data_IF_634330011200
#
_entry.id   IF_634330011200
#
_cell.length_a   1.000
_cell.length_b   1.000
_cell.length_c   1.000
_cell.angle_alpha   90.00
_cell.angle_beta   90.00
_cell.angle_gamma   90.00
#
_symmetry.space_group_name_H-M   'P 1'
#
loop_
_entity.id
_entity.type
_entity.pdbx_description
1 polymer ?
#
# COMPACT_ATOMS: atom_id res chain seq x y z
N UNK A 1 -7.60 15.73 4.78
CA UNK A 1 -8.83 14.63 4.77
C UNK A 1 -8.39 13.34 5.35
N UNK A 2 -8.33 13.49 6.64
CA UNK A 2 -8.30 11.86 7.24
C UNK A 2 -9.80 10.59 6.28
N UNK A 3 -8.52 9.97 5.89
CA UNK A 3 -10.11 8.93 4.92
C UNK A 3 -9.88 7.85 6.20
N UNK A 4 -10.75 7.64 7.06
CA UNK A 4 -11.07 6.71 8.14
C UNK A 4 -11.12 5.45 7.63
N UNK A 5 -9.96 4.75 7.18
CA UNK A 5 -9.45 3.87 6.82
C UNK A 5 -9.61 2.62 8.00
N UNK A 6 -9.93 1.74 8.19
CA UNK A 6 -9.82 0.96 8.99
C UNK A 6 -8.56 -0.03 9.28
N UNK A 7 -8.52 -0.41 9.99
CA UNK A 7 -6.78 -1.25 10.43
C UNK A 7 -6.58 -1.96 10.01
N UNK A 8 -7.87 -2.81 9.17
CA UNK A 8 -7.60 -4.02 8.06
C UNK A 8 -7.75 -3.73 7.01
N UNK A 9 -8.01 -2.30 6.67
CA UNK A 9 -7.67 -1.99 5.13
C UNK A 9 -6.15 -1.43 5.17
N UNK A 10 -5.64 -0.97 6.15
CA UNK A 10 -4.48 -0.82 6.44
C UNK A 10 -3.00 -1.47 6.13
N UNK A 11 -3.59 -2.15 6.64
CA UNK A 11 -2.59 -4.11 6.74
C UNK A 11 -3.01 -4.52 5.41
N UNK A 12 -4.32 -4.30 4.45
CA UNK A 12 -4.15 -4.75 3.61
C UNK A 12 -3.48 -3.82 2.55
N UNK A 13 -3.49 -2.74 2.76
CA UNK A 13 -2.46 -1.56 1.69
C UNK A 13 -1.18 -1.83 1.53
N UNK A 14 -0.47 -2.22 2.84
CA UNK A 14 0.77 -2.71 3.52
C UNK A 14 1.14 -4.22 2.40
N UNK A 15 0.31 -5.05 2.60
CA UNK A 15 0.62 -5.74 2.02
C UNK A 15 0.54 -5.80 0.55
N UNK A 16 -0.35 -5.37 0.35
CA UNK A 16 -0.37 -5.07 -1.57
C UNK A 16 0.50 -4.36 -1.92
N UNK A 17 1.37 -3.48 -1.04
CA UNK A 17 2.82 -3.02 -1.55
C UNK A 17 4.10 -3.61 -1.25
N UNK A 18 4.17 -4.45 -0.44
CA UNK A 18 4.75 -5.37 -0.08
C UNK A 18 4.82 -6.45 -1.37
N UNK A 19 3.80 -6.95 -1.65
CA UNK A 19 3.92 -8.22 -2.52
C UNK A 19 3.81 -7.25 -4.07
N UNK A 20 3.84 -6.18 -4.29
CA UNK A 20 3.47 -5.63 -5.52
C UNK A 20 4.49 -5.77 -6.45
N UNK A 21 5.23 -6.93 -6.16
CA UNK A 21 6.13 -7.58 -7.57
C UNK A 21 5.47 -8.40 -8.09
N UNK A 22 4.34 -9.39 -7.18
CA UNK A 22 3.81 -10.63 -7.78
C UNK A 22 2.44 -10.12 -7.71
N UNK A 23 1.48 -9.33 -9.22
CA UNK A 23 0.55 -8.96 -9.06
C UNK A 23 -0.52 -10.10 -9.32
N UNK A 24 0.18 -11.48 -9.73
CA UNK A 24 -1.28 -12.44 -10.02
C UNK A 24 -1.61 -12.94 -8.70
N UNK A 25 -0.58 -13.41 -7.47
CA UNK A 25 -1.21 -14.02 -6.35
C UNK A 25 -1.61 -13.13 -5.47
N UNK A 26 -1.62 -11.76 -5.57
CA UNK A 26 -1.86 -11.15 -4.57
C UNK A 26 -3.42 -11.06 -3.72
N UNK A 27 -4.58 -10.83 -4.71
CA UNK A 27 -5.45 -10.77 -4.61
C UNK A 27 -6.19 -12.55 -3.68
N UNK A 28 -5.13 -13.38 -4.39
CA UNK A 28 -5.50 -14.77 -3.53
C UNK A 28 -4.80 -14.27 -2.02
N UNK A 29 -3.79 -14.23 -1.94
CA UNK A 29 -2.71 -13.71 -0.23
C UNK A 29 -3.50 -13.20 0.22
N UNK A 30 -4.10 -12.00 0.13
CA UNK A 30 -4.66 -11.06 1.12
C UNK A 30 -6.19 -12.25 1.21
N UNK A 31 -6.71 -12.38 0.12
CA UNK A 31 -7.87 -13.68 0.84
C UNK A 31 -7.62 -14.65 1.78
N UNK A 32 -6.49 -15.31 1.51
CA UNK A 32 -6.25 -16.46 2.29
C UNK A 32 -5.95 -15.75 3.48
N UNK A 33 -5.07 -14.96 3.87
CA UNK A 33 -4.60 -14.31 5.06
C UNK A 33 -5.77 -13.33 6.22
N UNK A 34 -6.44 -12.75 5.33
CA UNK A 34 -7.38 -12.50 6.11
C UNK A 34 -8.93 -12.98 6.14
N UNK A 35 -8.90 -13.99 5.57
CA UNK A 35 -10.17 -15.09 5.60
C UNK A 35 -11.85 -14.62 4.81
N UNK A 36 -10.74 -13.39 3.19
CA UNK A 36 -11.84 -12.68 2.91
C UNK A 36 -11.87 -14.10 1.51
N UNK A 37 -12.99 -13.46 0.73
CA UNK A 37 -13.10 -14.14 -0.54
C UNK A 37 -12.37 -12.64 -1.58
N UNK A 38 -11.94 -13.38 -2.58
CA UNK A 38 -11.22 -12.73 -3.68
C UNK A 38 -12.36 -11.47 -4.20
N UNK A 39 -13.33 -11.48 -4.32
CA UNK A 39 -14.43 -11.01 -5.13
C UNK A 39 -14.61 -9.39 -3.67
N UNK A 40 -14.57 -9.93 -2.70
CA UNK A 40 -14.85 -9.53 -1.49
C UNK A 40 -13.24 -8.07 -1.13
N UNK A 41 -11.93 -8.72 -1.54
CA UNK A 41 -10.78 -8.31 -2.23
C UNK A 41 -10.62 -7.31 -3.03
N UNK A 42 -11.83 -7.66 -4.28
CA UNK A 42 -11.81 -6.62 -5.94
C UNK A 42 -12.75 -5.44 -5.11
N UNK A 43 -13.70 -5.92 -4.69
CA UNK A 43 -14.78 -5.03 -4.06
C UNK A 43 -13.92 -3.65 -3.35
N UNK A 44 -13.19 -4.08 -2.50
CA UNK A 44 -12.43 -3.09 -1.30
C UNK A 44 -11.41 -2.12 -2.21
N UNK A 45 -10.68 -2.72 -2.97
CA UNK A 45 -9.74 -2.58 -3.92
C UNK A 45 -10.89 -1.37 -4.84
N UNK A 46 -11.95 -1.51 -5.06
CA UNK A 46 -12.55 -0.47 -5.87
C UNK A 46 -13.05 0.70 -5.10
N UNK A 47 -12.83 0.93 -3.92
CA UNK A 47 -13.54 1.76 -2.88
C UNK A 47 -12.55 3.04 -3.25
N UNK A 48 -12.86 4.18 -3.36
CA UNK A 48 -12.10 5.52 -3.94
C UNK A 48 -11.24 5.93 -2.52
N UNK A 49 -12.26 5.64 -1.39
CA UNK A 49 -11.20 5.48 0.20
C UNK A 49 -10.10 4.91 -0.10
N UNK A 50 -10.12 3.25 -0.18
CA UNK A 50 -8.82 2.54 -0.62
C UNK A 50 -7.91 3.01 -1.73
N UNK A 51 -8.33 3.04 -2.84
CA UNK A 51 -7.44 3.77 -3.80
C UNK A 51 -7.01 5.51 -3.02
N UNK A 52 -7.32 6.07 -2.27
CA UNK A 52 -6.50 7.46 -2.21
C UNK A 52 -5.68 6.88 -0.95
N UNK A 53 -5.59 5.89 -0.02
CA UNK A 53 -4.63 5.56 0.92
C UNK A 53 -3.87 4.58 0.42
N UNK A 54 -3.80 3.93 -0.72
CA UNK A 54 -2.77 3.29 -1.51
C UNK A 54 -1.91 4.18 -2.36
N UNK A 55 -2.17 5.07 -2.89
CA UNK A 55 -1.77 6.12 -3.72
C UNK A 55 -0.81 7.07 -2.39
N UNK A 56 -1.36 7.25 -1.53
CA UNK A 56 -0.71 8.09 -0.19
C UNK A 56 1.02 7.11 0.21
N UNK A 57 0.55 5.68 0.47
CA UNK A 57 1.43 4.89 0.84
C UNK A 57 2.20 4.51 -0.25
N UNK A 58 2.14 4.82 -1.31
CA UNK A 58 3.05 4.81 -3.11
C UNK A 58 3.64 5.91 -3.08
N UNK A 59 3.20 7.29 -2.85
CA UNK A 59 3.80 8.60 -2.50
C UNK A 59 5.15 8.33 -1.67
N UNK A 60 4.61 8.12 -0.77
CA UNK A 60 5.29 8.01 0.64
C UNK A 60 6.18 7.26 0.49
N UNK A 61 6.31 6.17 0.08
CA UNK A 61 8.04 4.87 -0.66
C UNK A 61 8.36 5.88 -1.56
N UNK A 62 7.74 6.33 -2.41
CA UNK A 62 8.51 7.00 -3.29
C UNK A 62 9.21 8.32 -3.36
N UNK A 63 8.76 9.31 -2.15
CA UNK A 63 9.49 10.45 -1.38
C UNK A 63 10.97 9.72 -0.67
N UNK A 64 10.33 8.35 0.10
CA UNK A 64 11.10 8.09 0.69
C UNK A 64 12.60 7.47 0.20
N UNK A 65 12.39 6.81 -1.25
CA UNK A 65 13.54 6.55 -1.95
C UNK A 65 14.00 7.32 -2.57
N UNK A 66 13.44 8.68 -2.67
CA UNK A 66 14.43 9.79 -3.11
C UNK A 66 14.93 10.79 -2.23
N UNK A 67 14.62 10.68 -1.02
CA UNK A 67 15.50 11.37 0.16
C UNK A 67 16.33 10.53 0.75
N UNK A 68 16.77 9.61 0.01
CA UNK A 68 17.67 8.42 0.46
C UNK A 68 19.40 9.30 -0.18
N UNK A 69 19.27 10.41 -0.76
CA UNK A 69 20.72 11.28 -1.18
C UNK A 69 20.91 11.83 0.19
N UNK A 70 21.88 10.88 0.87
CA UNK A 70 23.16 11.16 1.94
C UNK A 70 23.19 12.86 1.57
N UNK A 71 23.18 13.93 2.62
CA UNK A 71 24.04 15.36 2.40
C UNK A 71 25.59 14.85 2.31
N UNK A 72 26.01 14.95 0.99
CA UNK A 72 27.20 14.78 1.38
C UNK A 72 27.70 16.13 2.08
N UNK A 73 27.98 16.50 2.96
CA UNK A 73 28.63 17.73 4.02
C UNK A 73 30.11 18.15 3.15
N UNK A 74 30.05 18.52 1.79
CA UNK A 74 30.92 19.18 1.62
C UNK A 74 31.14 20.81 2.66
N UNK A 75 31.78 20.59 3.83
CA UNK A 75 32.69 21.89 4.61
C UNK A 75 33.51 22.01 3.48
N UNK A 76 33.64 23.16 3.01
CA UNK A 76 34.42 23.93 2.17
C UNK A 76 34.65 25.14 2.79
#
# INVERSE_FOLDING_TARGET
>A
MSVELTDREHQIIQQLIRDRWNPHRINKKIADHHGLTINQVKYMRSKPAFKAGTTSSWLFIWTASTTSSWPTSRSA
#
